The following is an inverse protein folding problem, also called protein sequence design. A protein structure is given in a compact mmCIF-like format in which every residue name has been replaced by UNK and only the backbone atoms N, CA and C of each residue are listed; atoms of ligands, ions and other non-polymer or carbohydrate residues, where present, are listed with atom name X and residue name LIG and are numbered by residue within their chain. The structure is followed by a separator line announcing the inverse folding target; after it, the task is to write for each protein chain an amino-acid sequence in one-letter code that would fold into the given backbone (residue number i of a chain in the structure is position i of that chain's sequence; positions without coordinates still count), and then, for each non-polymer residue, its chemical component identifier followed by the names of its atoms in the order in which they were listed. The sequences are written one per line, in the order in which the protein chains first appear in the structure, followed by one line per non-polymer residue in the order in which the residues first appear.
data_IF_622240947704
#
_entry.id   IF_622240947704
#
_cell.length_a   1.000
_cell.length_b   1.000
_cell.length_c   1.000
_cell.angle_alpha   90.00
_cell.angle_beta   90.00
_cell.angle_gamma   90.00
#
_symmetry.space_group_name_H-M   'P 1'
#
loop_
_entity.id
_entity.type
_entity.pdbx_description
1 polymer ?
#
# COMPACT_ATOMS: atom_id res chain seq x y z
N UNK A 1 -4.57 -4.28 10.47
CA UNK A 1 -5.01 -5.09 9.73
C UNK A 1 -3.85 -5.50 8.80
N UNK A 2 -3.36 -4.51 7.71
CA UNK A 2 -2.27 -4.04 6.42
C UNK A 2 -0.88 -4.94 6.79
N UNK A 3 -0.29 -5.18 8.30
CA UNK A 3 0.57 -5.43 8.96
C UNK A 3 1.18 -6.87 8.54
N UNK A 4 -0.05 -7.86 9.02
CA UNK A 4 0.19 -9.62 9.22
C UNK A 4 0.28 -10.17 7.55
N UNK A 5 0.27 -9.17 6.40
CA UNK A 5 0.39 -10.41 5.05
C UNK A 5 1.59 -9.88 4.70
N UNK A 6 2.05 -8.89 5.22
CA UNK A 6 3.31 -9.06 4.68
C UNK A 6 4.59 -9.66 5.14
N UNK A 7 4.19 -10.48 6.46
CA UNK A 7 5.29 -11.56 6.94
C UNK A 7 4.19 -12.77 6.87
N UNK A 8 3.47 -12.99 5.66
CA UNK A 8 2.19 -14.37 5.75
C UNK A 8 3.21 -15.03 5.93
N UNK A 9 4.00 -15.74 4.62
CA UNK A 9 5.09 -16.74 4.15
C UNK A 9 6.25 -17.07 6.12
N UNK A 10 6.97 -16.12 6.16
CA UNK A 10 7.30 -15.65 7.53
C UNK A 10 6.89 -16.69 8.60
N UNK A 11 5.29 -16.34 8.48
CA UNK A 11 4.60 -16.66 9.52
C UNK A 11 4.31 -18.04 9.34
N UNK A 12 3.76 -18.52 8.50
CA UNK A 12 3.41 -19.53 7.94
C UNK A 12 4.70 -20.69 8.33
N UNK A 13 5.59 -20.54 7.61
CA UNK A 13 7.11 -21.39 8.30
C UNK A 13 7.23 -21.11 9.52
N UNK A 14 7.80 -20.66 10.45
CA UNK A 14 6.94 -20.18 11.85
C UNK A 14 6.27 -21.13 12.55
N UNK A 15 5.01 -20.94 12.20
CA UNK A 15 3.91 -21.64 12.88
C UNK A 15 4.11 -23.34 12.66
N UNK A 16 4.31 -23.53 11.16
CA UNK A 16 4.96 -24.87 10.84
C UNK A 16 5.61 -25.82 11.83
N UNK A 17 6.72 -25.00 11.53
CA UNK A 17 8.02 -25.12 12.78
C UNK A 17 7.68 -25.64 14.53
N UNK A 18 6.87 -24.56 14.54
CA UNK A 18 6.61 -24.53 15.88
C UNK A 18 5.36 -25.96 16.24
N UNK A 19 4.66 -25.85 15.57
CA UNK A 19 3.60 -26.68 15.47
C UNK A 19 2.86 -26.73 16.75
N UNK A 20 2.49 -25.17 16.74
CA UNK A 20 1.83 -24.51 17.56
C UNK A 20 -0.03 -24.81 17.37
N UNK A 21 -0.41 -24.91 15.88
CA UNK A 21 -1.76 -25.50 15.54
C UNK A 21 -2.10 -26.71 15.99
N UNK A 22 -0.87 -27.30 16.39
CA UNK A 22 -1.24 -28.81 16.70
C UNK A 22 -1.21 -29.36 17.86
N UNK A 23 -0.67 -28.69 18.55
CA UNK A 23 -0.02 -28.42 20.34
C UNK A 23 -1.40 -27.80 21.12
N UNK A 24 -1.85 -26.65 20.23
CA UNK A 24 -3.21 -25.80 21.10
C UNK A 24 -4.28 -25.98 20.15
N UNK A 25 -4.63 -26.85 18.82
CA UNK A 25 -5.31 -27.02 18.04
C UNK A 25 -7.22 -27.15 18.77
N UNK A 26 -7.34 -27.04 20.59
CA UNK A 26 -8.60 -26.84 20.72
C UNK A 26 -8.87 -25.22 21.11
N UNK A 27 -7.91 -24.45 21.29
CA UNK A 27 -7.80 -23.17 21.16
C UNK A 27 -7.61 -22.21 20.32
N UNK A 28 -6.37 -22.69 19.13
CA UNK A 28 -6.65 -22.10 18.52
C UNK A 28 -6.69 -23.06 16.67
N UNK A 29 -8.02 -22.16 16.15
CA UNK A 29 -9.18 -23.28 15.53
C UNK A 29 -8.65 -22.73 14.32
N UNK A 30 -8.15 -21.67 13.84
CA UNK A 30 -7.98 -21.01 12.56
C UNK A 30 -6.18 -20.64 11.90
N UNK A 31 -5.59 -21.33 11.25
CA UNK A 31 -4.35 -20.56 10.80
C UNK A 31 -4.10 -19.16 10.56
N UNK A 32 -5.26 -18.05 10.69
CA UNK A 32 -5.53 -16.29 9.95
C UNK A 32 -5.29 -16.07 11.56
N UNK A 33 -5.72 -16.64 12.66
CA UNK A 33 -5.78 -16.49 14.08
C UNK A 33 -4.64 -16.64 14.73
N UNK A 34 -4.05 -17.96 13.87
CA UNK A 34 -2.73 -18.03 14.53
C UNK A 34 -1.85 -17.26 14.46
N UNK A 35 -1.87 -16.43 13.06
CA UNK A 35 -1.10 -15.70 12.20
C UNK A 35 -1.16 -13.73 12.52
N UNK A 36 -2.07 -14.04 13.51
CA UNK A 36 -2.12 -12.60 14.10
C UNK A 36 -1.77 -12.64 15.54
N UNK A 37 -2.06 -13.44 16.06
CA UNK A 37 -1.20 -13.27 17.62
C UNK A 37 0.11 -13.66 17.63
N UNK A 38 0.76 -14.23 16.62
CA UNK A 38 1.94 -14.99 16.61
C UNK A 38 2.95 -13.62 16.01
N UNK A 39 2.30 -12.49 14.95
CA UNK A 39 2.52 -11.51 14.53
C UNK A 39 2.82 -10.53 15.65
N UNK A 40 1.68 -10.33 16.46
CA UNK A 40 1.32 -9.77 17.39
C UNK A 40 2.87 -9.71 19.13
N UNK A 41 2.25 -11.08 19.08
CA UNK A 41 3.51 -11.56 20.15
C UNK A 41 5.37 -11.20 19.22
N UNK A 42 5.33 -11.43 18.12
CA UNK A 42 6.64 -11.16 17.68
C UNK A 42 7.43 -9.87 17.23
N UNK A 43 6.40 -9.11 16.47
CA UNK A 43 6.39 -8.21 15.70
C UNK A 43 5.43 -6.74 16.10
N UNK A 44 4.07 -6.22 17.43
CA UNK A 44 3.80 -6.00 18.17
C UNK A 44 4.04 -5.39 19.29
N UNK A 45 4.88 -6.11 19.42
CA UNK A 45 5.03 -5.63 21.22
C UNK A 45 3.87 -6.05 22.29
N UNK A 46 3.12 -7.36 21.55
CA UNK A 46 2.57 -8.21 23.03
C UNK A 46 0.85 -8.09 22.05
N UNK A 47 0.24 -9.19 22.31
CA UNK A 47 -1.74 -9.56 22.52
C UNK A 47 -2.02 -8.67 23.03
N UNK A 48 -2.76 -7.76 22.56
CA UNK A 48 -3.81 -6.38 23.24
C UNK A 48 -5.32 -6.84 23.65
N UNK A 49 -4.83 -8.77 24.10
CA UNK A 49 -5.92 -8.70 24.96
C UNK A 49 -6.30 -9.16 26.08
N UNK A 50 -7.47 -9.01 26.49
CA UNK A 50 -7.79 -9.61 27.96
C UNK A 50 -6.64 -11.02 28.23
N UNK A 51 -6.75 -11.04 29.45
CA UNK A 51 -6.10 -12.53 29.95
C UNK A 51 -7.23 -13.63 30.02
N UNK A 52 -7.23 -14.55 28.26
CA UNK A 52 -7.98 -15.63 28.00
C UNK A 52 -6.97 -16.98 27.78
N UNK A 53 -7.72 -17.96 27.57
CA UNK A 53 -7.28 -19.34 27.04
C UNK A 53 -6.55 -19.37 25.37
N UNK A 54 -7.09 -18.07 24.43
CA UNK A 54 -6.30 -18.10 23.50
C UNK A 54 -4.85 -17.11 23.68
N UNK A 55 -4.76 -16.20 24.80
CA UNK A 55 -3.69 -15.69 24.77
C UNK A 55 -2.48 -16.11 25.07
N UNK A 56 -2.78 -16.75 26.07
CA UNK A 56 -1.74 -17.98 26.83
C UNK A 56 -1.32 -19.17 26.33
N UNK A 57 -2.09 -19.78 25.83
CA UNK A 57 -1.89 -20.73 23.94
C UNK A 57 -0.31 -20.40 23.22
N UNK A 58 -0.57 -18.82 23.32
CA UNK A 58 0.32 -18.63 22.28
C UNK A 58 1.42 -17.92 22.83
N UNK A 59 1.36 -17.76 23.89
CA UNK A 59 2.28 -16.75 25.14
C UNK A 59 3.42 -17.87 25.94
N UNK A 60 2.16 -19.36 25.84
CA UNK A 60 3.31 -20.38 26.01
C UNK A 60 4.27 -20.71 25.38
N UNK A 61 4.34 -20.57 24.00
CA UNK A 61 5.08 -20.89 22.73
C UNK A 61 6.26 -20.09 22.55
N UNK A 62 6.19 -18.45 23.45
CA UNK A 62 6.98 -17.46 22.94
C UNK A 62 8.35 -17.51 22.74
N UNK A 63 9.06 -18.27 23.61
CA UNK A 63 10.34 -18.91 23.64
C UNK A 63 10.63 -19.61 22.46
N UNK A 64 9.28 -20.83 21.91
CA UNK A 64 9.85 -21.44 20.40
C UNK A 64 10.03 -20.70 19.63
N UNK A 65 8.60 -19.84 19.53
CA UNK A 65 8.56 -18.84 18.53
C UNK A 65 9.57 -18.11 18.27
N UNK A 66 10.86 -17.18 19.03
CA UNK A 66 11.86 -16.85 19.47
C UNK A 66 12.89 -17.25 18.97
N UNK A 67 12.86 -18.48 19.06
CA UNK A 67 14.35 -19.04 18.53
C UNK A 67 14.03 -19.68 16.47
N UNK A 68 12.81 -20.46 16.27
CA UNK A 68 12.50 -20.26 15.29
C UNK A 68 13.25 -19.12 14.33
N UNK A 69 12.32 -17.42 15.05
CA UNK A 69 12.39 -16.38 13.90
C UNK A 69 13.63 -16.69 13.73
N UNK A 70 14.29 -16.48 15.05
CA UNK A 70 16.04 -16.78 14.82
C UNK A 70 16.77 -17.38 13.88
N UNK A 71 16.52 -18.35 13.77
CA UNK A 71 16.63 -19.53 12.59
C UNK A 71 16.08 -19.30 11.59
N UNK A 72 15.52 -18.28 11.24
CA UNK A 72 14.46 -17.87 10.03
C UNK A 72 15.35 -16.63 9.56
N UNK A 73 15.67 -16.09 10.64
CA UNK A 73 16.75 -14.44 9.74
C UNK A 73 17.44 -15.34 9.54
N UNK A 74 18.29 -15.89 9.91
CA UNK A 74 19.89 -16.19 9.52
C UNK A 74 19.68 -17.32 8.34
N UNK A 75 18.83 -17.86 8.08
CA UNK A 75 18.46 -18.26 6.81
C UNK A 75 18.44 -18.40 5.54
N UNK A 76 17.28 -16.48 6.17
CA UNK A 76 17.29 -15.59 4.90
C UNK A 76 18.47 -14.40 4.92
N UNK A 77 19.42 -14.77 6.04
CA UNK A 77 20.93 -13.42 5.54
C UNK A 77 20.23 -12.58 6.46
N UNK A 78 18.98 -11.93 7.52
CA UNK A 78 18.57 -10.68 7.39
C UNK A 78 18.69 -10.35 8.93
N UNK A 79 19.24 -8.98 9.31
CA UNK A 79 19.53 -8.53 10.64
C UNK A 79 18.27 -8.23 11.65
N UNK A 80 17.24 -7.33 10.61
CA UNK A 80 16.43 -7.07 11.22
C UNK A 80 15.13 -7.50 11.14
N UNK A 81 13.87 -7.30 11.84
CA UNK A 81 12.64 -8.35 11.73
C UNK A 81 11.74 -7.61 10.42
N UNK A 82 12.66 -6.67 9.93
CA UNK A 82 10.94 -5.49 9.03
C UNK A 82 12.51 -6.39 7.41
N UNK A 83 13.20 -6.83 7.53
CA UNK A 83 13.93 -6.94 6.43
C UNK A 83 12.92 -8.81 6.01
N UNK A 84 12.53 -9.22 7.05
CA UNK A 84 11.52 -10.56 6.47
C UNK A 84 9.93 -10.58 6.02
N UNK A 85 9.67 -8.95 5.89
CA UNK A 85 8.44 -8.53 4.90
C UNK A 85 9.05 -9.05 3.81
N UNK A 86 7.78 -10.15 3.22
CA UNK A 86 8.04 -9.48 1.67
C UNK A 86 7.79 -8.53 1.54
N UNK A 87 8.87 -7.88 0.68
CA UNK A 87 8.74 -7.12 -0.53
C UNK A 87 7.73 -7.81 -1.43
N UNK A 88 6.63 -6.92 -1.70
CA UNK A 88 5.72 -7.42 -2.58
C UNK A 88 6.19 -8.49 -4.10
N UNK A 89 5.58 -9.05 -4.52
CA UNK A 89 6.36 -9.65 -5.55
C UNK A 89 7.04 -8.45 -6.35
N UNK A 90 8.17 -8.92 -6.83
CA UNK A 90 9.28 -8.06 -8.16
C UNK A 90 8.11 -6.93 -8.85
N UNK A 91 6.76 -8.01 -9.05
CA UNK A 91 5.94 -7.18 -10.31
C UNK A 91 5.33 -6.14 -9.06
N UNK A 92 5.17 -6.33 -8.36
CA UNK A 92 4.64 -4.94 -7.64
C UNK A 92 5.36 -3.91 -6.99
N UNK A 93 6.34 -4.11 -6.93
CA UNK A 93 7.70 -3.39 -6.15
C UNK A 93 7.64 -2.38 -7.49
N UNK A 94 7.43 -3.37 -8.72
CA UNK A 94 7.73 -2.26 -9.89
C UNK A 94 6.69 -1.30 -10.69
N UNK A 95 5.63 -1.63 -9.88
CA UNK A 95 4.15 -0.29 -10.24
C UNK A 95 4.74 1.04 -10.55
N UNK A 96 4.33 1.58 -11.07
CA UNK A 96 4.47 3.31 -10.72
C UNK A 96 3.48 3.44 -9.96
N UNK A 97 4.05 4.62 -8.79
CA UNK A 97 3.00 5.49 -8.43
C UNK A 97 2.27 6.07 -9.42
N UNK A 98 1.59 6.14 -9.58
CA UNK A 98 0.13 6.75 -10.80
C UNK A 98 -0.24 8.02 -9.80
N UNK A 99 0.16 9.29 -9.91
CA UNK A 99 -0.09 11.02 -9.78
C UNK A 99 -1.30 11.32 -10.45
N UNK A 100 -2.46 11.45 -10.42
CA UNK A 100 -3.48 12.00 -11.36
C UNK A 100 -3.38 13.79 -11.05
N UNK A 101 -3.45 14.71 -11.83
CA UNK A 101 -3.18 16.23 -11.73
C UNK A 101 -4.59 16.31 -11.78
N UNK A 102 -5.20 17.30 -10.76
CA UNK A 102 -6.42 17.49 -10.69
C UNK A 102 -6.17 18.92 -11.58
N UNK A 103 -6.55 19.22 -13.07
CA UNK A 103 -6.46 20.48 -14.01
C UNK A 103 -7.50 21.49 -13.40
N UNK A 104 -8.29 21.28 -13.26
CA UNK A 104 -9.48 22.28 -12.15
C UNK A 104 -8.47 23.27 -10.96
N UNK A 105 -7.89 22.85 -10.07
CA UNK A 105 -6.89 23.53 -9.32
C UNK A 105 -6.13 23.83 -9.86
N UNK A 106 -5.11 23.69 -11.10
CA UNK A 106 -3.47 24.32 -11.47
C UNK A 106 -3.39 23.28 -13.19
N UNK A 107 -2.59 23.87 -13.81
CA UNK A 107 -2.46 22.97 -14.78
C UNK A 107 -1.07 21.64 -15.08
N UNK A 108 -1.32 21.16 -16.13
CA UNK A 108 -0.34 19.95 -15.84
C UNK A 108 1.02 20.52 -15.79
N UNK A 109 1.30 21.50 -16.52
CA UNK A 109 2.77 22.16 -16.13
C UNK A 109 2.98 23.13 -15.11
N UNK A 110 2.13 23.33 -14.14
CA UNK A 110 2.75 23.87 -12.95
C UNK A 110 2.71 22.85 -12.33
N UNK A 111 2.03 21.66 -12.16
CA UNK A 111 2.31 19.97 -11.80
C UNK A 111 4.31 20.07 -12.03
N UNK A 112 4.41 19.71 -12.69
CA UNK A 112 5.27 19.21 -13.30
C UNK A 112 7.07 20.42 -12.79
N UNK A 113 6.63 21.84 -12.92
CA UNK A 113 7.43 23.11 -12.43
C UNK A 113 7.34 22.47 -10.56
N UNK A 114 6.37 22.22 -10.06
CA UNK A 114 6.48 22.19 -8.86
C UNK A 114 7.32 20.80 -8.74
N UNK A 115 6.91 19.68 -8.76
CA UNK A 115 7.79 18.91 -8.56
C UNK A 115 9.18 19.15 -8.90
N UNK A 116 9.73 19.62 -10.47
CA UNK A 116 11.45 19.84 -10.66
C UNK A 116 11.42 20.90 -9.27
N UNK A 117 10.74 21.62 -8.75
CA UNK A 117 11.33 22.45 -7.61
C UNK A 117 11.65 22.14 -6.51
N UNK A 118 11.10 21.05 -6.55
CA UNK A 118 11.14 19.90 -5.21
C UNK A 118 12.73 18.86 -5.24
N UNK A 119 13.09 19.27 -5.91
CA UNK A 119 14.50 18.75 -6.80
C UNK A 119 14.13 17.31 -7.29
N UNK A 120 12.79 16.61 -8.45
CA UNK A 120 12.10 15.76 -8.99
C UNK A 120 12.78 15.60 -10.69
N UNK A 121 13.18 14.97 -11.24
CA UNK A 121 13.66 15.63 -12.68
C UNK A 121 12.70 14.62 -13.54
N UNK A 122 12.32 15.17 -14.43
CA UNK A 122 11.10 14.69 -15.76
C UNK A 122 11.95 14.09 -16.60
N UNK A 123 11.87 12.68 -16.84
CA UNK A 123 12.07 11.62 -17.68
C UNK A 123 11.13 11.43 -18.85
N UNK A 124 11.47 11.35 -20.00
CA UNK A 124 10.08 10.72 -21.10
C UNK A 124 9.86 9.14 -21.13
N UNK A 125 10.57 8.34 -20.53
CA UNK A 125 10.51 6.82 -19.95
C UNK A 125 10.60 6.59 -18.84
N UNK A 126 9.81 5.57 -18.44
CA UNK A 126 9.86 4.50 -17.19
C UNK A 126 10.71 3.54 -17.24
N UNK A 127 11.40 2.66 -16.25
CA UNK A 127 11.31 3.45 -14.84
C UNK A 127 11.94 4.24 -14.58
N UNK A 128 11.53 5.48 -13.87
CA UNK A 128 12.61 6.69 -13.65
C UNK A 128 13.35 6.17 -12.20
N UNK A 129 14.76 6.73 -11.85
CA UNK A 129 15.03 6.34 -10.82
C UNK A 129 14.86 7.21 -9.49
N UNK A 130 15.33 7.14 -8.56
CA UNK A 130 14.90 7.46 -7.06
C UNK A 130 14.48 9.29 -7.29
N UNK A 131 14.57 9.91 -7.70
CA UNK A 131 14.41 11.42 -7.93
C UNK A 131 13.69 11.67 -9.23
N UNK A 132 13.22 10.36 -9.70
CA UNK A 132 13.00 11.08 -11.47
C UNK A 132 11.29 10.68 -11.28
N UNK A 133 10.46 11.63 -12.24
CA UNK A 133 9.15 10.67 -12.80
C UNK A 133 8.98 11.28 -14.20
N UNK A 134 7.90 10.59 -15.15
CA UNK A 134 7.55 10.22 -16.20
C UNK A 134 6.12 10.62 -16.28
N UNK A 135 5.99 11.18 -17.77
CA UNK A 135 4.22 11.71 -18.08
C UNK A 135 3.81 9.85 -18.82
N UNK A 136 2.62 9.81 -18.23
CA UNK A 136 1.81 8.69 -18.85
C UNK A 136 1.67 8.84 -20.26
N UNK A 137 2.00 7.71 -21.44
CA UNK A 137 1.29 8.19 -22.89
C UNK A 137 0.34 7.95 -23.46
N UNK A 138 -0.70 7.39 -22.08
CA UNK A 138 -2.01 7.42 -22.66
C UNK A 138 -3.12 8.52 -21.72
N UNK A 139 -2.76 8.77 -21.21
CA UNK A 139 -3.13 9.61 -20.15
C UNK A 139 -2.74 10.65 -19.99
N UNK A 140 -3.17 12.13 -20.63
CA UNK A 140 -3.00 13.35 -20.29
C UNK A 140 -2.09 14.26 -18.86
N UNK A 141 -2.87 14.09 -18.13
CA UNK A 141 -3.40 14.67 -16.63
C UNK A 141 -2.06 13.16 -15.81
N UNK A 142 -1.93 12.06 -16.18
CA UNK A 142 -0.92 11.17 -15.11
C UNK A 142 0.35 11.49 -15.14
N UNK A 143 1.19 11.36 -14.16
CA UNK A 143 2.16 11.35 -14.17
C UNK A 143 2.91 10.12 -13.05
N UNK A 144 4.01 9.37 -13.52
CA UNK A 144 4.35 8.61 -13.00
C UNK A 144 5.54 8.73 -11.84
N UNK A 145 5.78 7.84 -10.90
CA UNK A 145 6.89 8.14 -9.80
C UNK A 145 7.00 6.64 -9.53
N UNK A 146 8.11 6.87 -8.85
CA UNK A 146 8.80 5.59 -8.53
C UNK A 146 7.76 5.07 -6.88
N UNK A 147 7.30 4.18 -6.71
CA UNK A 147 6.93 3.18 -6.01
C UNK A 147 6.85 3.64 -4.33
N UNK A 148 8.33 3.72 -4.14
CA UNK A 148 8.67 3.86 -2.75
C UNK A 148 8.84 5.83 -2.41
N UNK A 149 8.18 6.78 -3.58
CA UNK A 149 8.27 8.03 -3.38
C UNK A 149 6.81 8.19 -2.34
N UNK A 150 6.96 8.58 -1.30
CA UNK A 150 5.99 9.48 -0.61
C UNK A 150 5.45 11.06 -0.94
N UNK A 151 4.07 10.66 -1.12
CA UNK A 151 3.69 12.24 -1.45
C UNK A 151 2.40 12.60 -1.04
N UNK A 152 2.10 11.71 0.10
CA UNK A 152 1.27 11.90 0.71
C UNK A 152 1.02 12.89 2.07
N UNK A 153 2.57 13.47 2.60
CA UNK A 153 3.07 15.33 2.89
C UNK A 153 3.34 15.61 1.88
N UNK A 154 3.00 15.76 0.86
CA UNK A 154 2.84 17.12 -0.22
C UNK A 154 2.08 18.05 0.18
N UNK A 155 1.95 19.15 -0.06
CA UNK A 155 1.08 20.29 0.26
C UNK A 155 0.40 19.97 -1.04
N UNK A 156 1.04 20.18 -2.14
CA UNK A 156 -0.27 19.02 -3.42
C UNK A 156 -1.45 18.30 -3.09
N UNK A 157 -0.72 17.32 -2.44
CA UNK A 157 -1.83 16.52 -2.06
C UNK A 157 -2.50 16.41 -1.06
N UNK A 158 -2.29 17.11 0.02
CA UNK A 158 -2.90 18.01 1.18
C UNK A 158 -4.02 18.76 0.46
N UNK A 159 -3.82 19.40 -0.22
CA UNK A 159 -4.80 20.38 -1.18
C UNK A 159 -5.45 20.04 -2.50
N UNK A 160 -5.39 18.95 -2.56
CA UNK A 160 -5.96 18.00 -3.43
C UNK A 160 -5.36 18.08 -4.92
N UNK A 161 -4.43 19.09 -5.31
CA UNK A 161 -3.96 19.14 -6.46
C UNK A 161 -3.53 17.76 -7.10
N UNK A 162 -2.96 17.32 -6.54
CA UNK A 162 -3.06 15.93 -6.96
C UNK A 162 -3.32 14.62 -6.45
N UNK A 163 -3.55 13.08 -6.78
CA UNK A 163 -4.15 12.50 -6.56
C UNK A 163 -4.03 11.11 -7.05
N UNK A 164 -3.57 10.33 -5.40
CA UNK A 164 -2.80 9.47 -5.85
C UNK A 164 -4.17 7.90 -6.75
N UNK A 165 -3.27 7.36 -7.56
CA UNK A 165 -4.98 6.83 -7.93
C UNK A 165 -4.28 5.64 -8.69
N UNK A 166 -5.10 4.82 -8.94
CA UNK A 166 -4.45 3.38 -10.01
C UNK A 166 -4.99 3.83 -11.54
N UNK A 167 -3.92 3.40 -12.27
CA UNK A 167 -3.99 3.71 -13.99
C UNK A 167 -5.08 3.52 -14.57
N UNK A 168 -5.74 2.35 -13.98
CA UNK A 168 -6.71 2.28 -14.81
C UNK A 168 -8.17 3.17 -14.26
N UNK A 169 -8.25 3.39 -12.66
CA UNK A 169 -9.25 4.46 -12.48
C UNK A 169 -8.94 5.67 -13.20
N UNK A 170 -7.64 5.99 -13.68
CA UNK A 170 -7.53 7.82 -14.32
C UNK A 170 -8.29 7.34 -16.43
N UNK A 171 -8.31 6.32 -16.34
CA UNK A 171 -8.90 6.06 -17.99
C UNK A 171 -10.14 7.58 -18.01
N UNK A 172 -10.85 8.34 -18.24
CA UNK A 172 -12.28 9.30 -18.84
C UNK A 172 -12.88 8.38 -19.41
N UNK A 173 -14.47 8.11 -18.64
CA UNK A 173 -15.53 7.78 -19.61
C UNK A 173 -16.05 8.63 -20.27
N UNK A 174 -16.09 8.14 -21.66
CA UNK A 174 -16.34 9.27 -22.42
C UNK A 174 -18.03 9.95 -22.33
N UNK A 175 -17.73 11.41 -21.54
CA UNK A 175 -18.79 11.86 -21.41
C UNK A 175 -18.84 13.37 -22.40
N UNK A 176 -20.03 13.68 -23.15
CA UNK A 176 -20.17 14.86 -23.34
C UNK A 176 -20.08 16.23 -22.69
N UNK A 177 -19.67 17.64 -22.50
CA UNK A 177 -20.03 18.48 -21.71
C UNK A 177 -21.31 19.19 -21.02
N UNK A 178 -22.28 18.37 -21.88
CA UNK A 178 -23.66 19.30 -22.04
C UNK A 178 -24.33 17.47 -21.44
N UNK A 179 -23.78 16.32 -21.18
CA UNK A 179 -24.03 15.35 -20.57
C UNK A 179 -24.60 15.51 -19.19
N UNK A 180 -25.73 14.92 -18.41
CA UNK A 180 -25.68 15.01 -16.76
C UNK A 180 -25.32 13.47 -17.10
N UNK A 181 -24.40 13.33 -15.87
CA UNK A 181 -23.29 12.10 -15.51
C UNK A 181 -23.93 11.70 -14.16
N UNK A 182 -24.08 10.37 -13.77
CA UNK A 182 -24.82 10.01 -12.45
C UNK A 182 -23.34 8.79 -12.04
N UNK A 183 -22.21 9.13 -11.63
CA UNK A 183 -21.07 7.90 -10.90
C UNK A 183 -21.97 7.87 -9.34
N UNK A 184 -22.51 6.34 -10.07
CA UNK A 184 -23.51 5.51 -8.57
C UNK A 184 -22.29 5.19 -7.69
N UNK A 185 -21.06 5.03 -8.01
CA UNK A 185 -19.83 4.34 -7.26
C UNK A 185 -18.21 5.24 -7.20
N UNK A 186 -19.41 6.67 -7.01
CA UNK A 186 -18.35 7.30 -6.32
C UNK A 186 -17.32 7.54 -5.41
N UNK A 187 -17.23 6.35 -4.54
CA UNK A 187 -16.20 6.62 -2.95
C UNK A 187 -15.77 5.19 -3.11
N UNK A 188 -13.72 5.53 -3.03
CA UNK A 188 -13.39 7.04 -2.82
C UNK A 188 -12.83 7.76 -3.94
N UNK A 189 -12.95 9.44 -3.98
CA UNK A 189 -13.10 9.64 -5.13
C UNK A 189 -12.18 9.64 -6.25
N UNK A 190 -12.42 9.44 -7.28
CA UNK A 190 -12.04 9.09 -8.27
C UNK A 190 -11.76 10.53 -9.13
N UNK A 191 -10.43 10.93 -10.10
CA UNK A 191 -9.87 11.77 -10.69
C UNK A 191 -10.58 12.19 -11.96
N UNK A 192 -11.68 12.11 -12.28
CA UNK A 192 -12.53 12.19 -13.80
C UNK A 192 -12.80 13.83 -13.76
N UNK A 193 -12.39 14.91 -14.22
CA UNK A 193 -12.38 15.98 -14.41
C UNK A 193 -13.15 16.49 -15.46
N UNK A 194 -13.62 15.17 -16.52
CA UNK A 194 -14.65 15.38 -17.39
C UNK A 194 -15.73 15.09 -16.40
N UNK A 195 -15.83 14.22 -15.57
CA UNK A 195 -17.47 13.90 -14.74
C UNK A 195 -17.44 15.05 -13.69
N UNK A 196 -16.32 15.64 -13.36
CA UNK A 196 -16.21 16.79 -11.93
C UNK A 196 -17.09 18.17 -12.79
N UNK A 197 -16.86 18.50 -13.98
CA UNK A 197 -17.19 19.79 -14.54
C UNK A 197 -18.34 19.38 -14.62
N UNK A 198 -19.03 18.53 -15.23
CA UNK A 198 -20.43 18.25 -15.44
C UNK A 198 -21.44 18.32 -13.75
N UNK A 199 -21.28 17.86 -12.32
CA UNK A 199 -21.89 18.17 -11.34
C UNK A 199 -21.95 19.50 -10.60
N UNK A 200 -21.04 20.79 -11.36
CA UNK A 200 -20.80 21.52 -11.00
C UNK A 200 -22.13 22.71 -11.43
N UNK A 201 -22.21 22.50 -12.57
CA UNK A 201 -23.17 23.04 -13.69
C UNK A 201 -24.77 23.07 -12.87
N UNK A 202 -25.82 22.38 -12.06
CA UNK A 202 -26.87 21.93 -11.83
C UNK A 202 -26.91 21.92 -9.96
N UNK A 203 -25.86 22.89 -9.38
CA UNK A 203 -25.86 23.27 -8.00
C UNK A 203 -25.67 24.80 -8.23
#
# INVERSE_FOLDING_TARGET
MRLSFRYKPALIDLIEHTKLLQEECKKLTSLNLALVLVHDVLFSGGIQAGDGPIKQAVLCHKTRLSGELQKLKIKHGVKSNKDLAQTGDSRTAQIPRYVCINTVLWSFEDAIQHFVSKGFTLKDLFPALKKEFSKDKHIPALLLFQPQVSLQDEEAYQMGKVILQDKASCFPAPASADSAVIDATSAPVVCQPETRQVTRKHL
#
